data_IF_551054567134
#
_entry.id   IF_551054567134
#
_cell.length_a   1.000
_cell.length_b   1.000
_cell.length_c   1.000
_cell.angle_alpha   90.00
_cell.angle_beta   90.00
_cell.angle_gamma   90.00
#
_symmetry.space_group_name_H-M   'P 1'
#
loop_
_entity.id
_entity.type
_entity.pdbx_description
1 polymer ?
#
# COMPACT_ATOMS: atom_id res chain seq x y z
N UNK A 1 -11.19 -1.48 -4.21
CA UNK A 1 -10.69 -0.37 -5.76
C UNK A 1 -12.24 -0.13 -6.76
N UNK A 2 -12.94 -1.65 -6.47
CA UNK A 2 -13.68 -1.70 -7.40
C UNK A 2 -14.81 -1.53 -7.06
N UNK A 3 -15.74 -0.94 -8.18
CA UNK A 3 -16.95 -0.43 -8.02
C UNK A 3 -18.15 -0.56 -6.84
N UNK A 4 -18.25 -1.94 -6.70
CA UNK A 4 -18.78 -2.71 -5.80
C UNK A 4 -18.26 -3.35 -4.35
N UNK A 5 -17.48 -2.64 -4.84
CA UNK A 5 -16.06 -2.99 -3.12
C UNK A 5 -16.96 -2.51 -1.51
N UNK A 6 -17.16 -2.77 -1.29
CA UNK A 6 -17.82 -2.87 0.64
C UNK A 6 -16.96 -1.33 1.08
N UNK A 7 -15.91 -1.18 0.91
CA UNK A 7 -14.99 -0.14 1.07
C UNK A 7 -14.01 0.31 -0.18
N UNK A 8 -14.53 0.65 -1.03
CA UNK A 8 -14.21 0.76 -2.30
C UNK A 8 -13.44 2.58 -1.99
N UNK A 9 -12.26 2.47 -2.93
CA UNK A 9 -11.36 4.21 -3.35
C UNK A 9 -12.07 4.30 -4.66
N UNK A 10 -12.98 3.70 -5.19
CA UNK A 10 -13.32 3.77 -6.81
C UNK A 10 -12.66 4.31 -7.45
N UNK A 11 -12.72 5.25 -8.41
CA UNK A 11 -12.27 6.15 -9.53
C UNK A 11 -10.70 6.77 -9.00
N UNK A 12 -10.90 7.21 -8.22
CA UNK A 12 -9.43 7.87 -7.65
C UNK A 12 -8.51 6.40 -7.42
N UNK A 13 -8.78 5.42 -7.21
CA UNK A 13 -8.05 4.21 -6.69
C UNK A 13 -8.16 3.39 -7.94
N UNK A 14 -8.71 3.55 -9.00
CA UNK A 14 -8.56 3.02 -10.15
C UNK A 14 -7.88 3.60 -11.03
N UNK A 15 -7.73 5.03 -11.10
CA UNK A 15 -6.86 5.97 -11.79
C UNK A 15 -5.46 6.01 -11.44
N UNK A 16 -4.74 5.57 -10.36
CA UNK A 16 -3.59 5.32 -10.72
C UNK A 16 -2.66 3.89 -10.93
N UNK A 17 -3.59 2.88 -10.93
CA UNK A 17 -2.95 1.72 -11.62
C UNK A 17 -2.33 1.74 -12.35
N UNK A 18 -2.20 2.27 -13.76
CA UNK A 18 -1.32 2.22 -15.11
C UNK A 18 0.11 3.00 -14.36
N UNK A 19 0.10 4.23 -13.54
CA UNK A 19 1.21 4.63 -13.23
C UNK A 19 1.65 3.13 -11.92
N UNK A 20 0.90 2.55 -11.27
CA UNK A 20 1.64 1.24 -10.08
C UNK A 20 2.28 0.80 -11.12
N UNK A 21 1.92 0.07 -11.91
CA UNK A 21 2.56 -1.05 -12.87
C UNK A 21 3.40 -0.29 -13.67
N UNK A 22 3.43 0.49 -14.40
CA UNK A 22 4.79 1.32 -14.78
C UNK A 22 6.04 1.58 -13.92
N UNK A 23 5.55 1.93 -12.55
CA UNK A 23 6.27 2.13 -11.54
C UNK A 23 6.89 0.42 -11.08
N UNK A 24 6.67 -0.34 -10.83
CA UNK A 24 6.47 -1.75 -10.87
C UNK A 24 7.68 -2.42 -11.60
N UNK A 25 7.11 -2.20 -12.88
CA UNK A 25 7.96 -2.65 -14.16
C UNK A 25 9.57 -2.55 -14.08
N UNK A 26 9.34 -0.52 -13.65
CA UNK A 26 10.80 -0.20 -13.46
C UNK A 26 11.43 -0.19 -12.41
N UNK A 27 11.31 -0.65 -11.59
CA UNK A 27 11.72 -1.42 -10.39
C UNK A 27 12.35 -2.52 -9.98
N UNK A 28 11.42 -3.70 -11.14
CA UNK A 28 12.06 -5.28 -11.47
C UNK A 28 12.83 -4.63 -12.57
N UNK A 29 12.96 -4.01 -13.16
CA UNK A 29 13.95 -4.09 -14.27
C UNK A 29 15.50 -3.51 -13.95
N UNK A 30 15.31 -2.57 -12.63
CA UNK A 30 16.31 -2.04 -12.26
C UNK A 30 16.73 -2.95 -11.34
N UNK A 31 16.28 -4.13 -10.62
CA UNK A 31 16.81 -4.89 -10.20
C UNK A 31 16.35 -5.02 -8.32
N UNK A 32 15.40 -3.99 -8.36
CA UNK A 32 15.11 -3.46 -7.28
C UNK A 32 13.48 -4.02 -6.37
N UNK A 33 13.28 -4.29 -5.51
CA UNK A 33 12.07 -4.87 -4.89
C UNK A 33 10.71 -4.55 -5.20
N UNK A 34 9.89 -5.19 -5.60
CA UNK A 34 8.12 -5.31 -5.70
C UNK A 34 7.40 -5.83 -4.45
N UNK A 35 6.75 -4.60 -3.45
CA UNK A 35 6.03 -5.92 -2.02
C UNK A 35 4.68 -5.08 -2.26
N UNK A 36 4.06 -5.80 -1.94
CA UNK A 36 2.38 -6.02 -2.43
C UNK A 36 1.66 -6.32 -0.37
N UNK A 37 2.07 -5.37 0.32
CA UNK A 37 1.16 -5.46 1.41
C UNK A 37 0.08 -5.68 1.54
N UNK A 38 -0.92 -6.57 1.04
CA UNK A 38 -2.15 -7.10 1.27
C UNK A 38 -3.18 -7.11 2.60
N UNK A 39 -4.46 -5.52 2.49
CA UNK A 39 -4.72 -5.84 3.77
C UNK A 39 -5.73 -7.29 3.56
N UNK A 40 -6.04 -7.35 5.04
CA UNK A 40 -6.11 -8.51 5.14
C UNK A 40 -6.94 -8.71 6.65
N UNK A 41 -8.38 -8.68 6.44
CA UNK A 41 -9.29 -9.08 7.54
C UNK A 41 -9.92 -10.40 7.76
N UNK A 42 -10.14 -10.87 9.08
CA UNK A 42 -11.15 -11.70 9.17
C UNK A 42 -12.56 -11.30 9.65
N UNK A 43 -13.73 -11.85 8.80
CA UNK A 43 -15.11 -11.89 9.05
C UNK A 43 -15.82 -11.51 10.14
N UNK A 44 -14.99 -12.01 11.58
CA UNK A 44 -15.57 -12.44 12.68
C UNK A 44 -14.62 -11.70 14.00
N UNK A 45 -13.76 -10.87 13.02
CA UNK A 45 -13.04 -10.50 14.63
C UNK A 45 -13.65 -8.57 14.67
N UNK A 46 -14.35 -9.17 16.24
CA UNK A 46 -14.85 -8.01 16.86
C UNK A 46 -13.96 -7.27 17.52
N UNK A 47 -12.57 -7.53 17.94
CA UNK A 47 -11.85 -6.95 18.49
C UNK A 47 -10.78 -6.24 17.46
N UNK A 48 -10.63 -6.43 16.41
CA UNK A 48 -9.86 -5.46 15.58
C UNK A 48 -10.41 -3.86 15.52
N UNK A 49 -10.08 -2.99 15.51
CA UNK A 49 -9.92 -1.63 15.55
C UNK A 49 -11.08 -1.36 14.48
N UNK A 50 -10.44 -1.59 13.16
CA UNK A 50 -11.71 -1.38 12.05
C UNK A 50 -12.81 -1.65 11.91
N UNK A 51 -13.37 -2.67 12.91
CA UNK A 51 -14.79 -3.43 12.96
C UNK A 51 -15.69 -2.55 13.47
N UNK A 52 -15.14 -1.77 14.19
CA UNK A 52 -15.93 -0.20 14.75
C UNK A 52 -15.64 1.11 13.77
N UNK A 53 -15.39 1.10 13.07
CA UNK A 53 -15.05 2.32 12.17
C UNK A 53 -15.62 1.64 10.15
N UNK A 54 -15.75 0.66 10.42
CA UNK A 54 -15.72 0.25 8.87
C UNK A 54 -16.99 -1.19 8.59
N UNK A 55 -17.64 -1.19 7.58
CA UNK A 55 -18.23 -2.22 7.11
C UNK A 55 -17.10 -3.05 6.79
N UNK A 56 -17.51 -4.40 7.06
CA UNK A 56 -16.51 -5.96 6.77
C UNK A 56 -15.97 -5.74 5.31
N UNK A 57 -14.47 -5.57 5.24
CA UNK A 57 -14.16 -5.20 3.90
C UNK A 57 -12.63 -6.60 3.90
N UNK A 58 -12.08 -6.66 2.62
CA UNK A 58 -10.52 -7.24 2.61
C UNK A 58 -10.63 -8.53 3.10
N UNK A 59 -12.10 -9.40 3.11
CA UNK A 59 -12.02 -10.54 4.16
C UNK A 59 -11.51 -11.47 3.56
N UNK A 60 -10.51 -12.13 3.75
CA UNK A 60 -9.74 -13.54 3.79
C UNK A 60 -10.47 -14.40 3.34
N UNK A 61 -9.88 -14.62 1.92
CA UNK A 61 -10.62 -15.83 0.89
C UNK A 61 -11.79 -15.34 0.30
N UNK A 62 -11.98 -14.09 -0.02
CA UNK A 62 -13.37 -13.57 -0.62
C UNK A 62 -12.63 -12.79 -1.95
N UNK A 63 -13.42 -12.59 -2.76
CA UNK A 63 -12.98 -11.49 -3.93
C UNK A 63 -13.06 -10.49 -3.96
N UNK A 64 -12.97 -9.55 -2.80
CA UNK A 64 -12.75 -8.80 -2.42
C UNK A 64 -11.63 -8.24 -1.53
N UNK A 65 -10.83 -9.72 -1.38
CA UNK A 65 -9.48 -9.80 -1.01
C UNK A 65 -8.30 -9.76 -1.83
N UNK A 66 -9.21 -9.62 -3.33
CA UNK A 66 -8.06 -10.57 -4.36
C UNK A 66 -7.59 -8.61 -4.71
N UNK A 67 -6.24 -9.21 -5.29
CA UNK A 67 -5.75 -7.52 -6.21
C UNK A 67 -6.86 -7.01 -7.37
N UNK A 68 -6.73 -6.02 -7.53
CA UNK A 68 -7.69 -5.29 -8.19
C UNK A 68 -6.94 -5.53 -9.91
N UNK A 69 -7.77 -5.59 -10.83
CA UNK A 69 -8.00 -5.28 -12.48
C UNK A 69 -5.98 -5.59 -12.66
N UNK A 70 -5.49 -4.57 -13.36
CA UNK A 70 -4.19 -5.18 -13.78
C UNK A 70 -3.48 -5.73 -12.93
N UNK A 71 -3.44 -5.23 -12.29
CA UNK A 71 -2.43 -5.55 -10.84
C UNK A 71 -2.61 -6.94 -10.45
N UNK A 72 -3.96 -7.44 -10.56
CA UNK A 72 -3.53 -8.47 -10.41
C UNK A 72 -2.81 -9.46 -10.99
N UNK A 73 -3.27 -9.00 -12.77
CA UNK A 73 -2.95 -9.84 -13.96
C UNK A 73 -1.33 -10.14 -13.65
N UNK A 74 -0.76 -8.91 -13.33
CA UNK A 74 0.48 -8.46 -13.09
C UNK A 74 1.44 -9.47 -12.06
N UNK A 75 0.59 -9.57 -11.01
CA UNK A 75 0.86 -10.46 -9.92
C UNK A 75 1.06 -11.74 -10.26
N UNK A 76 0.38 -12.28 -10.52
CA UNK A 76 0.09 -13.44 -11.49
C UNK A 76 1.60 -13.93 -12.24
N UNK A 77 1.62 -13.13 -13.20
CA UNK A 77 2.92 -13.29 -14.17
C UNK A 77 3.91 -12.89 -13.18
N UNK A 78 4.38 -12.67 -12.60
CA UNK A 78 5.64 -11.94 -11.25
C UNK A 78 5.52 -12.72 -10.24
N UNK A 79 4.79 -13.47 -9.85
CA UNK A 79 5.05 -13.91 -8.42
C UNK A 79 5.75 -15.28 -8.34
N UNK A 80 6.39 -15.71 -9.24
CA UNK A 80 7.33 -16.38 -9.03
C UNK A 80 8.54 -15.56 -9.08
N UNK A 81 9.01 -14.42 -9.26
CA UNK A 81 10.25 -13.63 -9.51
C UNK A 81 10.72 -13.47 -7.56
N UNK A 82 11.89 -13.52 -7.35
CA UNK A 82 12.40 -13.25 -6.53
C UNK A 82 12.37 -11.96 -5.36
N UNK A 83 12.10 -10.77 -6.68
CA UNK A 83 11.61 -9.57 -6.56
C UNK A 83 10.68 -9.21 -5.76
N UNK A 84 9.77 -10.08 -5.92
CA UNK A 84 8.59 -9.93 -5.80
C UNK A 84 7.58 -10.50 -4.45
N UNK A 85 7.55 -10.00 -3.86
CA UNK A 85 6.95 -10.66 -2.58
C UNK A 85 5.48 -9.58 -1.82
N UNK A 86 4.66 -10.67 -2.29
CA UNK A 86 3.60 -10.29 -1.64
C UNK A 86 3.32 -10.74 -0.02
N UNK A 87 2.24 -9.98 0.88
CA UNK A 87 2.31 -10.77 1.99
C UNK A 87 1.17 -9.67 3.19
N UNK A 88 0.20 -10.40 3.69
CA UNK A 88 -1.29 -10.10 4.56
C UNK A 88 -0.98 -9.07 5.73
N UNK A 89 -1.64 -7.83 5.83
CA UNK A 89 -1.22 -7.27 6.99
C UNK A 89 -2.90 -7.13 7.54
N UNK A 90 -2.75 -6.70 8.92
CA UNK A 90 -4.25 -6.69 9.31
C UNK A 90 -4.07 -5.47 10.12
N UNK A 91 -3.24 -4.53 9.72
CA UNK A 91 -3.03 -2.89 10.56
C UNK A 91 -3.08 -2.24 9.41
N UNK A 92 -3.20 -0.50 9.58
CA UNK A 92 -2.98 0.65 8.81
C UNK A 92 -1.33 0.37 7.76
N UNK A 93 -0.49 0.10 9.24
CA UNK A 93 0.66 0.21 8.07
C UNK A 93 1.28 -1.06 8.06
N UNK A 94 2.28 -1.20 7.20
CA UNK A 94 2.68 -2.27 6.36
C UNK A 94 3.71 -2.72 7.14
N UNK A 95 4.23 -2.09 8.00
CA UNK A 95 4.88 -2.61 9.05
C UNK A 95 4.54 -3.63 10.38
N UNK A 96 3.51 -2.94 11.16
CA UNK A 96 2.86 -3.47 11.88
C UNK A 96 2.52 -4.77 12.31
N UNK A 97 2.65 -5.44 12.97
CA UNK A 97 2.96 -7.12 13.15
C UNK A 97 2.88 -7.63 11.91
N UNK A 98 4.36 -7.40 11.24
CA UNK A 98 4.85 -7.90 10.15
C UNK A 98 6.16 -8.57 10.15
N UNK A 99 6.82 -9.09 8.79
CA UNK A 99 8.84 -9.21 8.89
C UNK A 99 8.70 -8.01 7.52
N UNK A 100 8.23 -7.35 7.76
CA UNK A 100 8.76 -6.05 6.68
C UNK A 100 10.08 -5.07 7.18
N UNK A 101 10.34 -4.88 7.95
CA UNK A 101 11.28 -4.20 8.55
C UNK A 101 12.74 -5.18 8.36
N UNK A 102 12.58 -6.39 9.02
CA UNK A 102 13.52 -7.36 8.98
C UNK A 102 14.00 -7.78 7.25
N UNK A 103 12.62 -7.79 6.28
CA UNK A 103 12.99 -7.94 5.25
C UNK A 103 13.68 -7.12 4.58
N UNK A 104 13.13 -5.66 4.91
CA UNK A 104 14.14 -4.68 4.01
C UNK A 104 15.61 -4.41 4.92
N UNK A 105 15.48 -4.70 5.96
CA UNK A 105 17.20 -4.30 6.70
C UNK A 105 18.29 -5.42 6.44
N UNK A 106 17.88 -7.16 6.09
CA UNK A 106 18.40 -7.69 5.89
C UNK A 106 19.10 -7.94 4.20
N UNK A 107 18.44 -7.03 3.25
CA UNK A 107 18.31 -6.70 2.04
C UNK A 107 19.39 -5.43 2.33
N UNK A 108 19.46 -4.64 2.74
CA UNK A 108 19.73 -3.22 2.99
C UNK A 108 19.30 -2.43 2.18
N UNK A 109 17.97 -2.47 2.35
CA UNK A 109 16.81 -1.05 1.32
C UNK A 109 17.00 -0.24 2.97
N UNK A 110 17.22 0.64 2.26
CA UNK A 110 16.96 2.06 3.29
C UNK A 110 16.14 2.95 2.59
N UNK A 111 15.40 2.62 1.40
CA UNK A 111 14.81 4.06 0.91
C UNK A 111 13.40 3.13 0.13
N UNK A 112 12.26 4.10 0.32
CA UNK A 112 11.24 3.57 -0.17
C UNK A 112 10.56 4.18 -1.22
N UNK A 113 9.68 3.61 -1.84
CA UNK A 113 8.99 4.14 -2.44
C UNK A 113 7.31 3.70 -2.47
N UNK A 114 6.32 4.68 -1.84
CA UNK A 114 5.31 4.26 -1.20
C UNK A 114 4.26 4.64 -1.94
N UNK A 115 3.16 3.41 -3.04
CA UNK A 115 2.27 3.64 -3.46
C UNK A 115 0.94 3.11 -3.18
N UNK A 116 -0.10 3.28 -3.69
CA UNK A 116 -1.61 2.52 -3.39
C UNK A 116 -2.34 3.24 -2.77
N UNK A 117 -3.09 2.80 -1.86
CA UNK A 117 -4.66 3.48 -1.39
C UNK A 117 -4.63 3.16 0.46
N UNK A 118 -5.17 3.86 1.36
CA UNK A 118 -5.61 5.15 1.26
C UNK A 118 -4.50 6.24 1.24
N UNK A 119 -3.94 7.14 1.33
CA UNK A 119 -3.07 8.00 1.13
C UNK A 119 -2.97 9.15 2.13
N UNK A 120 -4.25 9.21 3.12
CA UNK A 120 -4.46 9.65 4.22
C UNK A 120 -4.36 8.24 5.69
N UNK A 121 -4.70 6.70 4.81
CA UNK A 121 -4.25 5.98 5.88
C UNK A 121 -3.22 5.01 6.13
N UNK A 122 -3.43 3.91 5.13
CA UNK A 122 -2.90 3.09 4.91
C UNK A 122 -1.30 3.62 4.23
N UNK A 123 -1.31 4.46 3.40
CA UNK A 123 -0.22 4.89 3.01
C UNK A 123 0.62 6.13 4.18
N UNK A 124 -0.15 6.78 4.63
CA UNK A 124 0.71 8.08 6.25
C UNK A 124 0.75 7.22 7.03
N UNK A 125 0.11 5.88 7.33
CA UNK A 125 0.64 5.32 8.57
C UNK A 125 1.66 4.34 8.55
N UNK A 126 2.06 3.56 7.10
CA UNK A 126 3.70 3.55 6.73
C UNK A 126 4.33 4.53 6.04
N UNK A 127 4.55 5.58 5.84
CA UNK A 127 4.97 6.06 5.86
C UNK A 127 5.67 7.13 7.18
N UNK A 128 5.05 6.96 8.01
CA UNK A 128 5.34 7.30 9.66
C UNK A 128 5.80 6.68 10.15
N UNK A 129 5.55 5.35 10.06
CA UNK A 129 6.52 3.72 10.56
C UNK A 129 8.38 4.17 9.87
N UNK A 130 7.79 4.17 8.79
CA UNK A 130 8.69 3.83 8.06
C UNK A 130 10.21 5.18 8.52
N UNK A 131 9.74 6.32 8.54
CA UNK A 131 10.15 7.21 9.10
C UNK A 131 11.24 7.39 10.46
N UNK A 132 10.04 6.80 11.59
CA UNK A 132 11.03 6.42 12.26
C UNK A 132 11.34 5.26 12.36
N UNK A 133 11.28 4.04 11.48
CA UNK A 133 12.44 3.24 11.04
C UNK A 133 14.06 3.86 10.74
N UNK A 134 13.81 5.34 10.33
CA UNK A 134 14.63 5.71 9.50
C UNK A 134 15.00 4.99 8.24
N UNK A 135 13.84 5.20 7.09
CA UNK A 135 14.06 4.48 5.93
C UNK A 135 13.27 6.05 5.47
N UNK A 136 14.23 6.49 4.04
CA UNK A 136 14.27 7.48 3.19
C UNK A 136 12.92 7.18 2.42
N UNK A 137 12.03 8.60 2.05
CA UNK A 137 10.87 8.52 1.46
C UNK A 137 10.74 8.92 0.31
N UNK A 138 10.29 8.24 -0.83
CA UNK A 138 9.74 8.68 -2.28
C UNK A 138 7.97 8.15 -2.26
N UNK A 139 7.23 9.34 -2.69
CA UNK A 139 5.97 9.52 -2.77
C UNK A 139 5.86 10.19 -4.01
N UNK A 140 5.01 9.47 -5.36
CA UNK A 140 4.63 9.83 -6.68
C UNK A 140 3.43 9.97 -6.48
N UNK A 141 2.74 11.48 -6.21
CA UNK A 141 1.75 11.76 -6.08
C UNK A 141 0.55 11.50 -7.19
N UNK A 142 0.79 10.89 -8.18
CA UNK A 142 0.34 9.98 -9.01
C UNK A 142 0.18 9.01 -8.93
N UNK A 143 0.60 8.34 -8.03
CA UNK A 143 0.57 6.53 -7.76
C UNK A 143 -0.22 6.59 -6.56
N UNK A 144 -0.55 7.58 -5.63
CA UNK A 144 -1.82 7.57 -3.93
C UNK A 144 -2.77 7.62 -5.06
N UNK A 145 -4.24 6.95 -3.68
CA UNK A 145 -5.38 7.94 -3.82
C UNK A 145 -5.81 7.92 -2.44
N UNK A 146 -6.48 8.71 -2.40
CA UNK A 146 -7.81 8.43 -1.43
C UNK A 146 -9.62 8.90 -1.52
N UNK A 147 -10.33 7.96 -0.81
CA UNK A 147 -11.92 8.57 -1.07
C UNK A 147 -12.33 9.93 -0.42
N UNK A 148 -11.44 10.24 0.29
CA UNK A 148 -11.08 11.36 1.24
C UNK A 148 -10.18 12.48 0.25
N UNK A 149 -10.88 13.09 -0.25
CA UNK A 149 -9.97 14.49 -1.37
C UNK A 149 -9.25 15.40 -0.48
N UNK A 150 -10.06 15.41 0.70
CA UNK A 150 -9.55 16.56 1.67
C UNK A 150 -7.88 15.52 2.72
N UNK A 151 -7.91 14.97 2.64
CA UNK A 151 -7.45 13.65 3.65
C UNK A 151 -5.97 13.59 2.88
N UNK A 152 -6.61 13.34 1.80
CA UNK A 152 -5.29 13.05 0.46
C UNK A 152 -4.17 14.37 0.43
N UNK A 153 -4.72 15.36 0.27
CA UNK A 153 -4.01 16.63 -0.06
C UNK A 153 -3.15 16.86 1.12
N UNK A 154 -4.00 16.55 2.29
CA UNK A 154 -3.45 16.86 3.73
C UNK A 154 -2.02 16.18 4.00
N UNK A 155 -2.14 14.58 3.52
CA UNK A 155 -1.41 13.81 3.92
C UNK A 155 -0.07 14.12 2.66
N UNK A 156 -0.11 14.24 1.32
CA UNK A 156 0.86 14.93 0.66
C UNK A 156 1.83 16.08 1.19
N UNK A 157 1.14 17.03 1.77
CA UNK A 157 1.96 18.28 2.46
C UNK A 157 2.67 17.75 3.11
N UNK A 158 1.65 16.78 4.71
CA UNK A 158 2.27 16.29 5.60
C UNK A 158 3.72 15.48 5.43
N UNK A 159 3.54 14.13 4.37
CA UNK A 159 5.11 13.59 3.64
C UNK A 159 6.04 14.44 3.52
N UNK A 160 6.01 15.43 2.71
CA UNK A 160 6.77 16.41 2.74
C UNK A 160 7.23 17.69 4.38
N UNK A 161 6.56 17.92 4.30
CA UNK A 161 6.68 19.55 5.58
C UNK A 161 7.40 18.34 7.29
N UNK A 162 6.75 16.73 6.85
CA UNK A 162 7.15 16.50 8.77
C UNK A 162 7.69 15.10 8.45
N UNK A 163 7.76 14.13 7.26
CA UNK A 163 8.42 12.99 7.41
C UNK A 163 9.47 13.51 6.47
N UNK A 164 10.16 14.73 5.89
CA UNK A 164 10.89 14.89 4.65
C UNK A 164 10.99 13.71 3.57
N UNK A 165 9.64 13.13 3.31
CA UNK A 165 9.71 12.74 1.93
C UNK A 165 9.75 13.45 0.64
N UNK A 166 10.76 12.85 -0.24
CA UNK A 166 9.92 13.17 -1.84
C UNK A 166 9.04 12.76 -2.28
N UNK A 167 8.10 13.85 -2.59
CA UNK A 167 6.76 14.17 -3.27
C UNK A 167 6.87 14.47 -4.69
N UNK A 168 6.45 13.87 -5.66
CA UNK A 168 6.37 14.49 -7.39
C UNK A 168 5.34 13.70 -8.11
#
# INVERSE_FOLDING_TARGET
IADDGTLSCKEPGQAIEETILKLADTYLANGDYVILPTDTHQLNDKYHPESKLFPPHNIEGTWGHQLYGKLAEWYQNNQANELVWQYSKDRYSSFQNTGLDNFLRTRKIDTLCLTGVCTDICVLHTAVDAYDLNYSLEIPKNAVASFDQIGHEWALRHFESSLGAKVY
#
